data_IF_556900338183
#
_entry.id   IF_556900338183
#
_cell.length_a   1.000
_cell.length_b   1.000
_cell.length_c   1.000
_cell.angle_alpha   90.00
_cell.angle_beta   90.00
_cell.angle_gamma   90.00
#
_symmetry.space_group_name_H-M   'P 1'
#
loop_
_entity.id
_entity.type
_entity.pdbx_description
1 polymer ?
#
# COMPACT_ATOMS: atom_id res chain seq x y z
N UNK A 1 -4.33 -3.88 14.02
CA UNK A 1 -3.05 -4.42 14.02
C UNK A 1 -2.15 -3.88 13.28
N UNK A 2 -0.80 -4.44 13.11
CA UNK A 2 0.06 -4.06 12.05
C UNK A 2 -0.34 -4.03 10.92
N UNK A 3 -1.01 -5.29 10.59
CA UNK A 3 -1.43 -6.08 9.08
C UNK A 3 -1.97 -4.66 8.77
N UNK A 4 -2.91 -3.72 8.95
CA UNK A 4 -4.12 -2.80 8.85
C UNK A 4 -2.93 -1.77 8.78
N UNK A 5 -2.30 -1.36 9.36
CA UNK A 5 -1.04 0.01 9.38
C UNK A 5 -0.35 0.18 7.98
N UNK A 6 -0.12 -1.31 7.57
CA UNK A 6 1.11 -1.49 6.30
C UNK A 6 -0.24 -1.52 5.29
N UNK A 7 -1.38 -1.75 5.25
CA UNK A 7 -2.04 -1.59 4.09
C UNK A 7 -2.64 0.09 3.89
N UNK A 8 -2.52 -0.07 5.02
CA UNK A 8 -3.00 1.69 4.84
C UNK A 8 -1.98 2.46 4.03
N UNK A 9 -0.67 2.54 4.44
CA UNK A 9 0.60 3.27 4.13
C UNK A 9 1.17 2.88 2.68
N UNK A 10 0.77 1.35 2.69
CA UNK A 10 1.41 1.37 1.54
C UNK A 10 -0.36 1.44 0.70
N UNK A 11 -1.55 1.62 0.66
CA UNK A 11 -2.44 1.59 -0.31
C UNK A 11 -2.29 3.65 -0.52
N UNK A 12 -1.50 4.21 0.54
CA UNK A 12 -1.77 5.64 0.41
C UNK A 12 -0.71 6.27 -0.66
N UNK A 13 0.49 5.15 -0.45
CA UNK A 13 1.73 5.39 -1.38
C UNK A 13 1.26 5.22 -2.93
N UNK A 14 0.73 4.06 -2.95
CA UNK A 14 0.66 3.71 -4.34
C UNK A 14 -0.53 5.09 -4.67
N UNK A 15 -1.45 5.26 -3.66
CA UNK A 15 -2.39 6.40 -4.28
C UNK A 15 -2.00 7.89 -4.26
N UNK A 16 -0.28 8.38 -4.18
CA UNK A 16 0.35 9.45 -4.17
C UNK A 16 0.79 8.86 -6.02
N UNK A 17 1.10 7.99 -5.94
CA UNK A 17 1.87 7.76 -7.51
C UNK A 17 0.79 7.57 -8.42
N UNK A 18 0.04 7.19 -8.23
CA UNK A 18 -1.33 6.89 -9.34
C UNK A 18 -2.48 8.52 -9.77
N UNK A 19 -2.67 8.89 -8.52
CA UNK A 19 -3.38 10.19 -8.55
C UNK A 19 -3.10 11.45 -7.68
N UNK A 20 -1.69 11.59 -7.52
CA UNK A 20 -1.26 12.65 -6.69
C UNK A 20 -1.53 12.84 -5.14
N UNK A 21 -2.09 11.89 -4.85
CA UNK A 21 -2.53 11.77 -3.45
C UNK A 21 -1.24 12.97 -2.82
N UNK A 22 -2.14 13.94 -2.02
CA UNK A 22 -0.69 14.75 -1.14
C UNK A 22 0.35 14.48 -0.51
N UNK A 23 1.45 14.24 -0.94
CA UNK A 23 2.57 13.73 -0.14
C UNK A 23 2.79 14.28 1.19
N UNK A 24 2.37 15.44 1.33
CA UNK A 24 2.59 15.93 2.90
C UNK A 24 1.70 15.08 3.75
N UNK A 25 0.46 15.33 3.41
CA UNK A 25 -1.11 14.18 4.09
C UNK A 25 -0.64 12.35 4.30
N UNK A 26 0.40 12.42 3.08
CA UNK A 26 0.69 10.79 3.35
C UNK A 26 2.10 10.52 4.56
N UNK A 27 2.85 12.02 4.40
CA UNK A 27 3.83 11.49 5.19
C UNK A 27 3.03 11.78 7.16
N UNK A 28 1.61 12.59 6.87
CA UNK A 28 1.42 13.59 8.23
C UNK A 28 0.60 11.73 9.00
N UNK A 29 0.06 11.11 7.72
CA UNK A 29 -0.74 9.88 8.64
C UNK A 29 0.91 8.70 8.93
N UNK A 30 1.35 8.81 8.37
CA UNK A 30 2.34 7.71 8.57
C UNK A 30 2.95 8.33 9.70
N UNK A 31 3.88 9.58 9.93
CA UNK A 31 4.69 9.44 10.75
C UNK A 31 3.25 9.55 12.43
N UNK A 32 2.08 9.62 12.25
CA UNK A 32 1.15 9.63 12.84
C UNK A 32 0.94 7.93 13.39
N UNK A 33 1.06 7.35 12.75
CA UNK A 33 0.98 6.02 13.11
C UNK A 33 2.38 5.40 13.38
N UNK A 34 3.11 5.93 13.06
CA UNK A 34 4.60 5.56 13.48
C UNK A 34 4.85 5.47 15.39
N UNK A 35 3.56 6.46 15.90
CA UNK A 35 4.31 7.13 17.71
C UNK A 35 2.93 5.74 18.39
N UNK A 36 2.42 4.73 17.05
CA UNK A 36 1.39 3.67 18.07
C UNK A 36 1.68 2.19 17.79
N UNK A 37 2.43 2.43 16.41
CA UNK A 37 2.68 0.89 15.97
C UNK A 37 3.85 0.20 15.54
N UNK A 38 4.99 -0.20 15.64
CA UNK A 38 6.29 -1.02 15.37
C UNK A 38 5.98 -1.54 13.86
N UNK A 39 7.10 -1.22 13.29
CA UNK A 39 7.10 -1.19 12.06
C UNK A 39 7.69 -2.67 11.53
N UNK A 40 7.53 -3.39 10.63
CA UNK A 40 8.48 -4.77 10.35
C UNK A 40 8.90 -4.16 8.74
N UNK A 41 10.11 -4.19 9.07
CA UNK A 41 10.80 -4.57 7.12
C UNK A 41 10.84 -5.67 6.94
N UNK A 42 10.12 -5.56 5.50
CA UNK A 42 10.11 -7.17 4.27
C UNK A 42 11.24 -6.98 3.79
N UNK A 43 11.86 -8.14 3.09
CA UNK A 43 13.10 -8.31 2.09
C UNK A 43 12.39 -8.32 0.79
N UNK A 44 12.61 -8.23 -0.27
CA UNK A 44 12.18 -8.19 -1.63
C UNK A 44 11.19 -9.67 -1.79
N UNK A 45 12.41 -10.57 -1.13
CA UNK A 45 11.21 -11.77 -1.10
C UNK A 45 10.15 -11.58 -0.52
N UNK A 46 9.79 -11.26 0.62
CA UNK A 46 9.03 -11.21 0.91
C UNK A 46 7.87 -10.63 0.42
N UNK A 47 7.88 -8.94 -0.04
CA UNK A 47 6.94 -8.43 -1.31
C UNK A 47 6.53 -9.40 -2.07
N UNK A 48 7.55 -9.94 -3.08
CA UNK A 48 7.26 -11.01 -4.31
C UNK A 48 6.29 -11.78 -3.42
N UNK A 49 6.63 -12.46 -2.33
CA UNK A 49 5.40 -13.83 -2.10
C UNK A 49 4.23 -13.30 -1.53
N UNK A 50 3.99 -11.96 -1.13
CA UNK A 50 3.36 -10.98 -0.80
C UNK A 50 2.20 -10.90 -1.81
N UNK A 51 2.68 -10.56 -2.90
CA UNK A 51 1.94 -10.14 -4.64
C UNK A 51 1.71 -11.89 -4.94
N UNK A 52 1.95 -12.53 -4.87
CA UNK A 52 1.81 -13.71 -5.35
C UNK A 52 0.33 -14.54 -4.90
N UNK A 53 0.55 -14.14 -3.27
CA UNK A 53 -0.27 -14.89 -2.34
C UNK A 53 -1.92 -14.03 -2.82
N UNK A 54 -1.68 -12.33 -2.75
CA UNK A 54 -2.55 -11.93 -3.23
C UNK A 54 -3.48 -11.99 -4.62
N UNK A 55 -2.71 -11.99 -5.80
CA UNK A 55 -2.70 -12.74 -6.46
C UNK A 55 -3.03 -14.17 -6.75
N UNK A 56 -3.38 -14.65 -6.44
CA UNK A 56 -4.22 -15.83 -6.20
C UNK A 56 -5.02 -15.99 -5.76
N UNK A 57 -4.83 -15.02 -4.72
CA UNK A 57 -7.02 -14.93 -4.05
C UNK A 57 -7.49 -14.20 -4.58
N UNK A 58 -7.36 -12.86 -5.59
CA UNK A 58 -8.11 -12.47 -6.60
C UNK A 58 -8.34 -13.31 -7.84
N UNK A 59 -7.75 -14.14 -7.86
CA UNK A 59 -7.63 -14.73 -9.62
C UNK A 59 -8.74 -15.69 -9.87
N UNK A 60 -9.29 -15.76 -8.62
CA UNK A 60 -10.50 -16.90 -8.13
C UNK A 60 -12.07 -16.01 -8.19
N UNK A 61 -11.51 -14.39 -8.12
CA UNK A 61 -13.21 -13.88 -8.60
C UNK A 61 -12.52 -12.85 -9.75
N UNK A 62 -11.79 -12.42 -9.72
CA UNK A 62 -11.29 -11.35 -11.45
C UNK A 62 -10.32 -11.25 -12.04
N UNK A 63 -9.06 -12.23 -11.77
CA UNK A 63 -7.48 -12.74 -12.57
C UNK A 63 -7.01 -11.06 -12.05
N UNK A 64 -7.47 -9.91 -11.27
CA UNK A 64 -6.61 -8.59 -10.74
C UNK A 64 -6.87 -8.46 -9.23
N UNK A 65 -5.47 -7.89 -8.86
CA UNK A 65 -5.64 -6.97 -7.31
C UNK A 65 -6.04 -5.75 -7.61
N UNK A 66 -7.62 -5.63 -7.42
CA UNK A 66 -7.93 -4.51 -6.91
C UNK A 66 -7.39 -3.74 -5.86
N UNK A 67 -7.46 -2.75 -5.26
CA UNK A 67 -7.40 -1.58 -4.53
C UNK A 67 -8.38 -0.20 -4.73
N UNK A 68 -8.87 0.32 -3.21
CA UNK A 68 -8.82 1.44 -3.14
C UNK A 68 -8.33 2.32 -2.56
N UNK A 69 -7.81 3.56 -3.78
CA UNK A 69 -6.96 4.45 -3.39
C UNK A 69 -8.16 5.72 -2.93
N UNK A 70 -6.96 6.78 -3.17
CA UNK A 70 -7.79 8.07 -3.03
C UNK A 70 -6.94 9.02 -3.89
N UNK A 71 -7.95 10.06 -4.36
CA UNK A 71 -7.11 11.14 -4.84
C UNK A 71 -6.88 12.38 -3.83
N UNK A 72 -7.48 12.41 -2.59
CA UNK A 72 -7.13 13.45 -1.13
C UNK A 72 -7.67 12.44 -0.30
N UNK A 73 -7.92 13.06 0.58
CA UNK A 73 -8.34 12.51 2.12
C UNK A 73 -10.22 12.76 1.96
N UNK A 74 -10.63 11.59 1.73
CA UNK A 74 -12.12 11.42 1.69
C UNK A 74 -12.48 11.67 0.05
N UNK A 75 -12.06 10.95 -0.74
CA UNK A 75 -12.01 11.23 -2.25
C UNK A 75 -11.45 9.57 -2.51
N UNK A 76 -12.02 8.60 -2.42
CA UNK A 76 -11.78 7.39 -2.75
C UNK A 76 -12.33 6.76 -3.95
N UNK A 77 -11.45 5.84 -4.78
CA UNK A 77 -11.38 5.25 -5.70
C UNK A 77 -11.57 3.56 -6.05
N UNK A 78 -12.59 3.47 -5.79
CA UNK A 78 -12.70 1.46 -5.82
C UNK A 78 -11.94 0.73 -7.20
N UNK A 79 -11.74 0.19 -7.21
CA UNK A 79 -11.65 -0.95 -8.16
C UNK A 79 -10.17 -0.62 -9.07
N UNK A 80 -9.57 -0.04 -8.69
CA UNK A 80 -7.93 0.29 -9.18
C UNK A 80 -7.24 -0.97 -8.90
N UNK A 81 -6.81 -1.35 -10.35
CA UNK A 81 -5.52 -1.92 -10.80
C UNK A 81 -4.23 -1.72 -10.48
N UNK A 82 -3.31 -2.24 -9.54
CA UNK A 82 -2.26 -2.00 -9.37
C UNK A 82 -0.97 -2.89 -9.78
N UNK A 83 -0.30 -2.49 -10.61
CA UNK A 83 0.80 -3.70 -10.72
C UNK A 83 1.76 -4.07 -10.06
N UNK A 84 2.85 -5.02 -10.34
CA UNK A 84 3.56 -5.58 -9.37
C UNK A 84 4.83 -4.65 -9.00
N UNK A 85 5.31 -3.92 -9.63
CA UNK A 85 6.44 -2.89 -9.58
C UNK A 85 5.92 -1.51 -8.80
N UNK A 86 4.73 -1.27 -8.71
CA UNK A 86 4.34 -0.15 -7.90
C UNK A 86 4.03 -0.57 -6.68
N UNK A 87 3.32 -2.24 -6.80
CA UNK A 87 3.10 -2.48 -5.18
C UNK A 87 4.44 -2.42 -4.64
N UNK A 88 5.50 -3.21 -5.55
CA UNK A 88 6.82 -3.31 -4.68
C UNK A 88 7.26 -2.00 -3.88
N UNK A 89 7.30 -1.17 -4.94
CA UNK A 89 7.39 0.38 -4.48
C UNK A 89 6.97 0.87 -3.32
N UNK A 90 6.06 0.77 -3.14
CA UNK A 90 4.79 0.62 -1.91
C UNK A 90 5.62 0.46 -0.35
N UNK A 91 5.97 -0.99 -0.88
CA UNK A 91 6.72 -2.04 0.67
C UNK A 91 8.25 -1.16 0.59
N UNK A 92 8.87 -0.83 -0.20
CA UNK A 92 10.40 -0.46 -0.40
C UNK A 92 9.84 1.16 0.43
N UNK A 93 8.63 2.05 0.02
CA UNK A 93 8.46 3.14 1.13
C UNK A 93 8.42 2.73 2.63
N UNK A 94 7.59 1.50 3.34
CA UNK A 94 7.38 1.42 4.41
C UNK A 94 8.26 1.37 4.31
N UNK A 95 9.53 0.57 4.30
CA UNK A 95 10.99 -0.18 4.61
C UNK A 95 11.55 1.15 4.70
N UNK A 96 11.55 2.07 4.04
CA UNK A 96 12.39 3.41 3.94
C UNK A 96 12.08 4.25 5.44
N UNK A 97 11.09 3.77 6.37
CA UNK A 97 10.10 4.41 6.91
C UNK A 97 10.57 3.83 8.64
N UNK A 98 11.42 2.99 8.61
CA UNK A 98 11.78 2.66 9.74
C UNK A 98 13.46 2.77 9.97
#
# INVERSE_FOLDING_TARGET
GEAIVIGIITELYISHKKFNFPIKDLMAIKDHLDKYFSFISFSESDIDQIYELMIYDKKNSSNKINFVLMRKIGDPVVDQFVDRDIFKESFLFYNDSL
#
